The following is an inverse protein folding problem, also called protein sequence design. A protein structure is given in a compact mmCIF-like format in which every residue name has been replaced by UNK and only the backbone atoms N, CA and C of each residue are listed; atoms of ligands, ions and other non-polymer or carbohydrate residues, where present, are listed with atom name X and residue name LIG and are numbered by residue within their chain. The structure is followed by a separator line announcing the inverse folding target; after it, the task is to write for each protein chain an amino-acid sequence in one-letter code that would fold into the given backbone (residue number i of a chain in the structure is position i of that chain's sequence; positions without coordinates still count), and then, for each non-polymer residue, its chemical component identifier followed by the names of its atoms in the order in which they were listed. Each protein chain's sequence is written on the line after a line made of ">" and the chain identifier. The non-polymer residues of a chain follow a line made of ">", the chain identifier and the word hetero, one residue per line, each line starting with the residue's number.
data_IF_612635972740
#
_entry.id   IF_612635972740
#
_cell.length_a   1.000
_cell.length_b   1.000
_cell.length_c   1.000
_cell.angle_alpha   90.00
_cell.angle_beta   90.00
_cell.angle_gamma   90.00
#
_symmetry.space_group_name_H-M   'P 1'
#
loop_
_entity.id
_entity.type
_entity.pdbx_description
1 polymer ?
#
# COMPACT_ATOMS: atom_id res chain seq x y z
N UNK A 1 -26.01 9.66 -55.33
CA UNK A 1 -25.28 10.78 -53.60
C UNK A 1 -26.30 10.58 -52.60
N UNK A 2 -25.39 9.44 -52.25
CA UNK A 2 -26.32 9.05 -51.07
C UNK A 2 -25.34 9.36 -50.03
N UNK A 3 -25.86 10.02 -48.98
CA UNK A 3 -25.39 10.66 -47.69
C UNK A 3 -25.86 9.76 -46.66
N UNK A 4 -24.88 9.13 -46.21
CA UNK A 4 -25.13 8.44 -44.83
C UNK A 4 -25.10 9.14 -43.43
N UNK A 5 -26.12 9.59 -42.29
CA UNK A 5 -25.42 10.10 -41.61
C UNK A 5 -25.01 9.11 -40.45
N UNK A 6 -24.22 10.10 -40.66
CA UNK A 6 -22.73 9.82 -39.21
C UNK A 6 -23.50 9.97 -37.65
N UNK A 7 -24.27 9.07 -37.31
CA UNK A 7 -24.34 8.51 -35.68
C UNK A 7 -23.32 8.25 -34.94
N UNK A 8 -22.13 9.21 -34.68
CA UNK A 8 -21.73 9.34 -33.68
C UNK A 8 -22.52 9.39 -32.29
N UNK A 9 -23.10 7.95 -32.08
CA UNK A 9 -23.64 8.09 -30.00
C UNK A 9 -21.86 7.98 -29.39
N UNK A 10 -22.47 9.56 -28.87
CA UNK A 10 -21.51 9.91 -27.78
C UNK A 10 -21.64 8.64 -26.73
N UNK A 11 -20.50 7.77 -26.71
CA UNK A 11 -20.46 6.83 -25.14
C UNK A 11 -20.04 8.23 -24.13
N UNK A 12 -21.27 8.45 -23.80
CA UNK A 12 -21.14 9.37 -22.33
C UNK A 12 -21.01 7.82 -21.51
N UNK A 13 -20.08 8.45 -20.61
CA UNK A 13 -20.07 7.75 -19.05
C UNK A 13 -21.08 7.61 -18.47
N UNK A 14 -22.28 7.14 -18.09
CA UNK A 14 -22.45 6.56 -17.44
C UNK A 14 -22.76 7.30 -15.88
N UNK A 15 -23.04 8.51 -15.41
CA UNK A 15 -22.77 9.23 -13.98
C UNK A 15 -23.97 8.85 -12.80
N UNK A 16 -23.90 8.22 -11.86
CA UNK A 16 -25.12 8.13 -10.56
C UNK A 16 -24.95 9.28 -10.51
N UNK A 17 -26.00 9.14 -9.95
CA UNK A 17 -26.78 10.27 -9.44
C UNK A 17 -26.53 10.93 -7.64
N UNK A 18 -25.72 11.01 -7.28
CA UNK A 18 -24.63 10.94 -6.17
C UNK A 18 -24.39 12.31 -6.37
N UNK A 19 -23.85 13.02 -5.25
CA UNK A 19 -23.14 14.27 -5.53
C UNK A 19 -22.02 14.57 -6.04
N UNK A 20 -20.96 13.33 -6.58
CA UNK A 20 -19.96 13.45 -7.10
C UNK A 20 -20.17 13.16 -8.68
N UNK A 21 -21.39 12.27 -8.98
CA UNK A 21 -21.59 12.02 -10.49
C UNK A 21 -22.49 13.46 -10.67
N UNK A 22 -23.09 13.86 -9.91
CA UNK A 22 -23.37 15.30 -10.49
C UNK A 22 -22.26 16.46 -11.13
N UNK A 23 -21.19 16.57 -9.98
CA UNK A 23 -20.53 17.73 -10.41
C UNK A 23 -19.33 17.05 -11.44
N UNK A 24 -19.60 15.81 -11.64
CA UNK A 24 -18.53 14.78 -13.27
C UNK A 24 -19.78 15.74 -14.22
N UNK A 25 -20.38 15.63 -14.09
CA UNK A 25 -21.55 15.81 -15.05
C UNK A 25 -21.68 17.46 -15.25
N UNK A 26 -21.68 18.31 -14.50
CA UNK A 26 -21.18 20.14 -14.45
C UNK A 26 -19.98 20.09 -15.10
N UNK A 27 -19.08 19.55 -14.74
CA UNK A 27 -17.35 19.93 -15.34
C UNK A 27 -17.58 19.39 -17.00
N UNK A 28 -17.89 17.84 -17.15
CA UNK A 28 -18.82 17.84 -18.57
C UNK A 28 -19.09 18.46 -19.70
N UNK A 29 -20.12 19.67 -18.71
CA UNK A 29 -21.22 20.15 -19.56
C UNK A 29 -20.73 21.70 -19.58
N UNK A 30 -19.07 22.07 -18.92
CA UNK A 30 -18.64 23.18 -18.79
C UNK A 30 -16.87 23.29 -19.55
N UNK A 31 -16.97 21.88 -20.50
CA UNK A 31 -15.62 22.10 -21.62
C UNK A 31 -14.37 21.56 -20.93
N UNK A 32 -14.96 20.43 -19.67
CA UNK A 32 -13.93 19.75 -19.35
C UNK A 32 -13.70 18.24 -20.37
N UNK A 33 -13.08 17.95 -21.08
CA UNK A 33 -13.34 16.56 -21.84
C UNK A 33 -13.92 15.69 -21.30
N UNK A 34 -14.47 14.56 -21.40
CA UNK A 34 -14.72 13.36 -20.64
C UNK A 34 -13.66 12.46 -20.70
N UNK A 35 -13.17 12.17 -22.14
CA UNK A 35 -11.60 11.59 -22.33
C UNK A 35 -10.59 11.50 -21.41
N UNK A 36 -10.34 12.90 -20.90
CA UNK A 36 -9.31 13.71 -20.19
C UNK A 36 -9.44 13.27 -19.04
N UNK A 37 -10.74 12.71 -17.77
CA UNK A 37 -11.20 12.42 -16.72
C UNK A 37 -10.69 11.12 -16.70
N UNK A 38 -11.09 10.38 -17.41
CA UNK A 38 -11.17 8.94 -17.55
C UNK A 38 -9.47 8.69 -17.91
N UNK A 39 -8.95 9.32 -18.79
CA UNK A 39 -7.28 9.16 -18.92
C UNK A 39 -7.02 9.86 -17.07
N UNK A 40 -7.11 10.83 -17.26
CA UNK A 40 -6.24 11.16 -15.49
C UNK A 40 -6.80 9.82 -14.34
N UNK A 41 -7.90 9.83 -14.19
CA UNK A 41 -8.33 8.63 -13.34
C UNK A 41 -7.57 7.26 -13.72
N UNK A 42 -7.24 6.70 -14.57
CA UNK A 42 -6.41 5.69 -15.24
C UNK A 42 -4.92 5.88 -15.27
N UNK A 43 -4.68 7.14 -15.15
CA UNK A 43 -3.36 7.71 -14.84
C UNK A 43 -2.99 7.77 -13.56
N UNK A 44 -3.91 7.92 -12.71
CA UNK A 44 -3.62 8.15 -11.33
C UNK A 44 -3.89 7.11 -10.55
N UNK A 45 -4.44 5.74 -10.98
CA UNK A 45 -4.41 4.32 -10.58
C UNK A 45 -3.06 4.30 -11.31
N UNK A 46 -2.93 3.86 -12.08
CA UNK A 46 -1.29 3.94 -12.73
C UNK A 46 -0.03 4.40 -11.55
N UNK A 47 -0.03 5.47 -11.34
CA UNK A 47 1.20 6.37 -10.83
C UNK A 47 1.13 5.52 -9.09
N UNK A 48 -0.18 5.55 -9.00
CA UNK A 48 -0.35 5.40 -7.10
C UNK A 48 0.01 3.80 -7.03
N UNK A 49 -0.51 2.97 -7.98
CA UNK A 49 0.29 1.37 -8.03
C UNK A 49 2.36 0.98 -8.01
N UNK A 50 2.14 2.03 -9.42
CA UNK A 50 3.65 1.85 -9.35
C UNK A 50 4.22 2.48 -8.01
N UNK A 51 3.95 3.56 -7.16
CA UNK A 51 4.51 4.33 -6.36
C UNK A 51 4.59 3.24 -5.01
N UNK A 52 3.24 2.13 -4.73
CA UNK A 52 3.03 1.29 -3.93
C UNK A 52 3.64 0.15 -3.97
N UNK A 53 3.86 -0.52 -5.34
CA UNK A 53 4.87 -1.65 -5.70
C UNK A 53 6.11 -1.09 -5.16
N UNK A 54 6.86 -0.25 -6.00
CA UNK A 54 8.25 -0.03 -5.90
C UNK A 54 8.64 0.04 -4.68
N UNK A 55 7.88 1.04 -3.52
CA UNK A 55 8.11 1.52 -2.34
C UNK A 55 7.82 -0.06 -1.28
N UNK A 56 7.34 -0.55 -1.60
CA UNK A 56 7.36 -2.77 -0.92
C UNK A 56 8.60 -2.96 -1.76
N UNK A 57 9.04 -2.99 -2.70
CA UNK A 57 10.09 -3.85 -2.92
C UNK A 57 11.42 -2.89 -2.46
N UNK A 58 11.66 -1.68 -2.99
CA UNK A 58 12.39 -0.92 -2.26
C UNK A 58 13.13 -1.14 -0.59
N UNK A 59 11.79 -1.35 0.07
CA UNK A 59 11.66 -1.65 1.54
C UNK A 59 11.88 -2.90 2.15
N UNK A 60 12.28 -3.97 1.45
CA UNK A 60 11.77 -5.24 1.36
C UNK A 60 13.40 -5.45 1.31
N UNK A 61 14.06 -4.86 -0.21
CA UNK A 61 15.32 -5.15 -0.74
C UNK A 61 16.51 -4.30 0.23
N UNK A 62 15.90 -2.88 0.95
CA UNK A 62 16.57 -1.99 1.37
C UNK A 62 16.70 -1.59 2.94
N UNK A 63 15.47 -2.03 2.93
CA UNK A 63 15.35 -2.22 4.87
C UNK A 63 15.45 -0.23 4.82
N UNK A 64 15.59 0.28 6.08
CA UNK A 64 15.93 1.55 6.14
C UNK A 64 16.61 2.81 5.61
N UNK A 65 17.27 2.16 4.96
CA UNK A 65 17.94 2.72 3.29
C UNK A 65 17.45 2.67 2.20
N UNK A 66 16.11 2.55 2.56
CA UNK A 66 15.03 2.43 0.95
C UNK A 66 15.34 3.67 0.01
N UNK A 67 15.26 5.03 0.90
CA UNK A 67 15.27 6.04 0.11
C UNK A 67 16.22 6.54 -0.42
N UNK A 68 17.80 6.28 0.32
CA UNK A 68 18.98 6.69 -0.80
C UNK A 68 18.51 5.87 -2.36
N UNK A 69 17.93 4.92 -2.37
CA UNK A 69 17.72 4.52 -4.03
C UNK A 69 16.94 5.72 -4.78
N UNK A 70 16.40 6.21 -3.73
CA UNK A 70 15.14 7.66 -4.52
C UNK A 70 15.99 9.13 -5.23
N UNK A 71 15.65 9.40 -6.57
CA UNK A 71 16.51 10.34 -6.92
C UNK A 71 16.02 11.87 -5.49
N UNK A 72 17.36 12.22 -5.82
CA UNK A 72 17.12 13.42 -4.72
C UNK A 72 16.53 14.46 -4.77
N UNK A 73 16.24 14.93 -5.74
CA UNK A 73 14.99 15.82 -6.44
C UNK A 73 13.58 15.31 -5.26
N UNK A 74 13.32 14.34 -4.87
CA UNK A 74 12.08 13.71 -3.91
C UNK A 74 12.11 14.36 -2.83
N UNK A 75 13.18 13.94 -2.43
CA UNK A 75 13.86 14.76 -0.81
C UNK A 75 13.56 16.22 -1.09
N UNK A 76 14.18 17.02 -2.10
CA UNK A 76 13.72 18.18 -2.25
C UNK A 76 12.59 19.12 -2.22
N UNK A 77 11.67 17.97 -2.50
CA UNK A 77 9.94 18.40 -2.95
C UNK A 77 9.53 18.10 -1.38
N UNK A 78 9.77 17.02 -1.03
CA UNK A 78 9.70 16.82 0.74
C UNK A 78 9.97 17.84 1.47
N UNK A 79 10.84 18.21 1.65
CA UNK A 79 11.29 19.30 2.44
C UNK A 79 10.64 20.68 2.31
N UNK A 80 11.05 21.27 0.86
CA UNK A 80 9.83 22.16 0.95
C UNK A 80 8.16 22.51 1.53
N UNK A 81 7.99 21.25 0.97
CA UNK A 81 6.46 21.09 1.54
C UNK A 81 6.30 20.96 2.96
N UNK A 82 7.74 20.29 3.59
CA UNK A 82 7.13 20.11 5.22
C UNK A 82 6.95 21.73 5.88
N UNK A 83 7.46 23.04 5.09
CA UNK A 83 8.05 23.89 5.63
C UNK A 83 6.76 24.57 5.29
N UNK A 84 5.50 24.07 4.51
CA UNK A 84 4.33 25.00 4.16
C UNK A 84 3.34 23.60 4.97
N UNK A 85 3.28 24.10 6.60
CA UNK A 85 2.63 22.80 7.77
C UNK A 85 1.29 23.46 7.74
N UNK A 86 0.54 24.43 6.87
CA UNK A 86 -0.83 25.06 6.95
C UNK A 86 -1.48 24.43 5.67
N UNK A 87 -0.59 23.68 4.48
CA UNK A 87 -1.27 23.34 3.70
C UNK A 87 -0.82 21.59 3.58
N UNK A 88 -0.79 21.13 4.83
CA UNK A 88 -0.44 19.49 5.34
C UNK A 88 -1.15 18.87 4.41
N UNK A 89 -0.82 17.79 3.68
CA UNK A 89 -1.24 16.59 2.88
C UNK A 89 -0.72 15.26 3.43
N UNK A 90 -2.06 14.29 3.31
CA UNK A 90 -1.68 13.08 3.68
C UNK A 90 -0.59 12.51 3.42
N UNK A 91 0.43 13.30 2.45
CA UNK A 91 1.27 12.30 1.92
C UNK A 91 2.55 12.82 2.36
N UNK A 92 2.41 13.74 4.01
CA UNK A 92 3.66 14.53 3.88
C UNK A 92 4.44 13.57 5.01
N UNK A 93 5.87 13.51 4.62
CA UNK A 93 6.84 12.39 4.97
C UNK A 93 6.62 11.13 4.56
N UNK A 94 5.67 11.09 3.27
CA UNK A 94 6.07 9.74 2.30
C UNK A 94 7.19 10.37 1.44
N UNK A 95 8.66 9.90 1.31
CA UNK A 95 9.25 10.59 0.61
C UNK A 95 8.97 9.80 -1.55
N UNK A 96 8.29 8.54 -1.12
CA UNK A 96 7.66 8.47 -2.71
C UNK A 96 6.92 9.25 -3.14
N UNK A 97 5.71 9.71 -2.54
CA UNK A 97 4.42 10.43 -3.32
C UNK A 97 5.42 12.12 -3.92
N UNK A 98 6.69 12.45 -3.34
CA UNK A 98 7.31 13.06 -3.79
C UNK A 98 8.41 12.87 -4.99
N UNK A 99 8.10 11.40 -5.53
CA UNK A 99 8.32 11.32 -6.96
C UNK A 99 7.94 11.39 -7.83
N UNK A 100 8.38 12.34 -8.80
CA UNK A 100 7.59 12.80 -10.49
C UNK A 100 8.01 11.77 -10.95
N UNK A 101 6.78 11.05 -11.91
CA UNK A 101 5.96 10.17 -12.42
C UNK A 101 7.28 10.00 -13.61
N UNK A 102 7.71 10.89 -14.13
CA UNK A 102 9.16 10.50 -15.15
C UNK A 102 10.39 9.85 -14.56
N UNK A 103 10.88 10.13 -13.40
CA UNK A 103 11.79 9.14 -13.00
C UNK A 103 11.28 8.17 -12.12
N UNK A 104 10.18 8.37 -11.73
CA UNK A 104 8.99 6.86 -11.26
C UNK A 104 9.28 5.83 -12.31
N UNK A 105 9.21 6.18 -13.34
CA UNK A 105 8.74 5.24 -14.78
C UNK A 105 10.58 4.71 -15.40
N UNK A 106 11.61 5.29 -15.09
CA UNK A 106 13.23 5.34 -15.05
C UNK A 106 13.47 4.16 -14.49
N UNK A 107 12.83 4.68 -12.84
CA UNK A 107 13.03 3.75 -12.21
C UNK A 107 12.90 2.22 -11.76
N UNK A 108 11.54 2.35 -12.46
CA UNK A 108 11.29 1.06 -12.68
C UNK A 108 12.18 -0.02 -13.85
N UNK A 109 12.33 0.80 -15.03
CA UNK A 109 13.38 0.27 -15.87
C UNK A 109 14.42 0.44 -15.93
N UNK A 110 15.10 0.58 -14.48
CA UNK A 110 16.35 0.78 -14.27
C UNK A 110 17.14 -0.28 -14.34
N UNK A 111 17.96 -0.93 -14.39
CA UNK A 111 19.16 -2.26 -15.15
C UNK A 111 18.99 -2.47 -13.52
N UNK A 112 19.25 -1.52 -12.38
CA UNK A 112 19.77 -2.17 -11.26
C UNK A 112 19.03 -2.49 -10.14
N UNK A 113 17.44 -2.24 -10.33
CA UNK A 113 16.09 -2.78 -9.89
C UNK A 113 15.58 -4.00 -10.42
N UNK A 114 15.92 -4.30 -11.89
CA UNK A 114 15.72 -5.52 -12.88
C UNK A 114 15.63 -6.81 -11.96
N UNK A 115 16.66 -7.17 -10.96
CA UNK A 115 16.29 -8.57 -10.43
C UNK A 115 15.26 -8.59 -9.16
N UNK A 116 14.12 -7.28 -9.15
CA UNK A 116 13.31 -7.02 -8.53
C UNK A 116 11.83 -6.44 -8.54
N UNK A 117 12.15 -5.74 -9.20
CA UNK A 117 10.98 -5.02 -10.50
C UNK A 117 10.07 -5.85 -11.14
N UNK A 118 11.51 -6.91 -12.30
CA UNK A 118 10.77 -7.47 -13.77
C UNK A 118 10.24 -8.85 -13.05
N UNK A 119 9.82 -9.45 -12.15
CA UNK A 119 9.50 -10.60 -11.61
C UNK A 119 7.68 -9.84 -10.78
N UNK A 120 7.74 -8.57 -10.46
CA UNK A 120 6.12 -8.12 -10.23
C UNK A 120 6.12 -7.28 -11.27
N UNK A 121 6.45 -6.95 -12.34
CA UNK A 121 6.12 -6.14 -13.59
C UNK A 121 5.58 -6.88 -14.56
N UNK A 122 6.83 -6.18 -15.40
CA UNK A 122 7.07 -7.27 -17.17
C UNK A 122 8.33 -7.17 -17.52
N UNK A 123 8.66 -7.72 -18.19
CA UNK A 123 9.98 -7.71 -19.24
C UNK A 123 11.14 -6.49 -19.58
N UNK A 124 11.65 -5.76 -18.91
CA UNK A 124 12.28 -5.13 -18.76
C UNK A 124 12.56 -3.88 -19.87
N UNK A 125 12.68 -4.54 -21.17
CA UNK A 125 12.69 -3.83 -22.66
C UNK A 125 11.46 -3.64 -22.41
N UNK A 126 10.04 -4.48 -22.79
CA UNK A 126 8.64 -4.12 -22.53
C UNK A 126 8.44 -2.51 -21.83
N UNK A 127 8.79 -2.75 -20.59
CA UNK A 127 8.65 -2.09 -20.05
C UNK A 127 9.01 -0.55 -20.17
N UNK A 128 10.35 -0.74 -20.52
CA UNK A 128 11.24 0.55 -20.82
C UNK A 128 10.67 1.80 -22.57
N UNK A 129 9.86 0.39 -23.39
CA UNK A 129 9.13 0.73 -24.47
C UNK A 129 7.65 1.31 -23.88
N UNK A 130 6.75 0.78 -22.89
CA UNK A 130 5.86 1.86 -22.60
C UNK A 130 6.12 2.33 -21.65
N UNK A 131 7.46 2.78 -21.15
CA UNK A 131 7.49 3.90 -20.04
C UNK A 131 7.68 5.28 -20.79
N UNK A 132 8.48 4.94 -22.51
CA UNK A 132 8.61 6.05 -23.64
C UNK A 132 7.34 6.79 -23.68
N UNK A 133 6.59 6.33 -23.65
CA UNK A 133 4.97 6.44 -24.79
C UNK A 133 4.11 6.93 -23.30
N UNK A 134 4.39 6.29 -22.14
CA UNK A 134 3.65 7.15 -21.26
C UNK A 134 4.45 8.31 -20.85
N UNK A 135 5.69 8.72 -20.68
CA UNK A 135 5.91 9.96 -20.99
C UNK A 135 5.76 11.15 -21.72
N UNK A 136 5.34 10.56 -22.64
CA UNK A 136 4.38 11.36 -23.71
C UNK A 136 3.42 11.67 -23.29
N UNK A 137 2.58 10.99 -22.95
CA UNK A 137 0.89 10.72 -22.34
C UNK A 137 0.71 11.75 -21.31
N UNK A 138 1.86 11.61 -20.42
CA UNK A 138 1.54 12.41 -18.71
C UNK A 138 2.21 13.69 -19.13
N UNK A 139 2.90 14.39 -20.47
CA UNK A 139 2.80 15.74 -21.19
C UNK A 139 1.53 16.33 -21.31
N UNK A 140 0.43 15.77 -21.84
CA UNK A 140 -0.86 15.97 -22.00
C UNK A 140 -1.43 16.14 -20.78
N UNK A 141 -1.76 15.61 -19.73
CA UNK A 141 -2.39 15.44 -18.13
C UNK A 141 -1.87 16.53 -18.30
N UNK A 142 -0.37 16.69 -17.91
CA UNK A 142 0.52 17.54 -16.85
C UNK A 142 0.16 19.07 -17.63
N UNK A 143 -0.19 19.69 -18.41
CA UNK A 143 -0.48 20.80 -19.14
C UNK A 143 -2.02 20.94 -19.55
N UNK A 144 -3.09 20.07 -18.98
CA UNK A 144 -4.14 19.84 -19.68
C UNK A 144 -4.66 19.93 -20.73
N UNK A 145 -3.38 19.71 -21.47
CA UNK A 145 -3.99 19.29 -23.21
C UNK A 145 -4.59 18.51 -23.12
N UNK A 146 -5.29 18.63 -24.68
CA UNK A 146 -6.16 17.73 -25.38
C UNK A 146 -5.86 16.13 -25.68
N UNK A 147 -5.92 14.81 -25.09
CA UNK A 147 -5.20 14.10 -25.01
C UNK A 147 -5.35 13.45 -26.66
N UNK A 148 -4.45 12.99 -26.81
CA UNK A 148 -4.57 11.50 -28.29
C UNK A 148 -5.87 10.69 -28.08
N UNK A 149 -6.32 10.71 -29.22
CA UNK A 149 -7.58 9.75 -28.93
C UNK A 149 -7.05 8.02 -28.83
N UNK A 150 -5.53 7.68 -28.81
CA UNK A 150 -5.22 6.15 -28.23
C UNK A 150 -4.82 6.85 -26.59
N UNK A 151 -4.72 7.70 -26.48
CA UNK A 151 -3.86 7.78 -24.87
C UNK A 151 -4.72 6.69 -23.78
N UNK A 152 -5.75 7.09 -23.70
CA UNK A 152 -6.26 6.09 -22.91
C UNK A 152 -6.43 4.32 -22.48
N UNK A 153 -6.12 4.17 -24.46
CA UNK A 153 -6.09 2.82 -24.56
C UNK A 153 -4.94 2.59 -24.20
N UNK A 154 -3.69 2.90 -24.68
CA UNK A 154 -2.27 2.49 -24.34
C UNK A 154 -1.71 2.45 -22.26
N UNK A 155 -2.48 3.57 -21.63
CA UNK A 155 -2.76 3.47 -20.55
C UNK A 155 -3.37 2.29 -20.00
N UNK A 156 -4.64 1.95 -20.48
CA UNK A 156 -5.25 0.36 -20.44
C UNK A 156 -4.43 -0.65 -21.05
N UNK A 157 -3.61 -0.57 -21.58
CA UNK A 157 -2.94 -2.02 -21.79
C UNK A 157 -1.80 -2.11 -21.24
N UNK A 158 -1.34 -1.10 -20.85
CA UNK A 158 0.24 -0.80 -19.47
C UNK A 158 -0.44 -1.88 -18.54
N UNK A 159 -1.78 -1.13 -17.64
CA UNK A 159 -2.49 -1.56 -16.99
C UNK A 159 -2.93 -3.22 -16.67
N UNK A 160 -3.71 -3.85 -17.87
CA UNK A 160 -3.48 -5.04 -18.19
C UNK A 160 -2.24 -5.83 -18.16
N UNK A 161 -1.30 -5.57 -18.88
CA UNK A 161 0.16 -5.79 -19.23
C UNK A 161 0.90 -6.28 -17.58
N UNK A 162 0.64 -5.12 -16.42
CA UNK A 162 0.97 -5.61 -15.32
C UNK A 162 0.00 -5.86 -14.55
N UNK A 163 -0.87 -6.76 -14.85
CA UNK A 163 -1.76 -7.47 -13.88
C UNK A 163 -1.26 -8.76 -13.50
N UNK A 164 -0.23 -9.69 -14.62
CA UNK A 164 0.28 -10.72 -13.69
C UNK A 164 1.25 -10.46 -12.98
N UNK A 165 1.90 -9.50 -13.12
CA UNK A 165 2.91 -9.59 -12.04
C UNK A 165 2.88 -8.16 -10.89
N UNK A 166 1.63 -8.03 -10.80
CA UNK A 166 0.56 -7.24 -9.70
C UNK A 166 0.12 -8.24 -9.43
N UNK A 167 -0.31 -9.29 -9.30
CA UNK A 167 -0.97 -10.55 -8.64
C UNK A 167 0.25 -11.03 -7.96
N UNK A 168 1.67 -11.54 -8.84
CA UNK A 168 2.18 -12.39 -8.19
C UNK A 168 2.95 -11.22 -6.85
N UNK A 169 3.19 -10.08 -7.40
CA UNK A 169 3.64 -9.50 -5.82
C UNK A 169 2.41 -9.21 -4.39
N UNK A 170 1.28 -8.88 -4.78
CA UNK A 170 0.37 -9.29 -3.88
C UNK A 170 0.28 -10.28 -3.64
N UNK A 171 0.35 -11.64 -3.95
CA UNK A 171 0.11 -13.04 -3.22
C UNK A 171 1.18 -12.90 -2.43
N UNK A 172 2.44 -12.97 -2.85
CA UNK A 172 4.02 -13.65 -2.48
C UNK A 172 3.95 -11.94 -0.76
N UNK A 173 3.20 -11.12 -0.77
CA UNK A 173 2.59 -10.08 -0.13
C UNK A 173 1.98 -10.97 1.07
N UNK A 174 0.76 -11.11 0.77
CA UNK A 174 -0.30 -12.16 1.78
C UNK A 174 0.32 -13.63 1.82
N UNK A 175 1.09 -14.04 0.82
CA UNK A 175 1.54 -15.56 1.67
C UNK A 175 2.37 -15.62 2.94
N UNK A 176 1.51 -15.41 3.89
CA UNK A 176 2.54 -15.42 5.39
C UNK A 176 2.95 -16.41 5.82
N UNK A 177 4.02 -17.44 6.23
CA UNK A 177 4.41 -18.23 6.81
C UNK A 177 5.19 -17.80 8.03
N UNK A 178 4.72 -19.51 8.87
CA UNK A 178 4.95 -19.16 10.65
C UNK A 178 6.56 -19.40 10.57
N UNK A 179 7.12 -18.54 11.75
CA UNK A 179 8.53 -18.41 11.63
C UNK A 179 9.23 -19.35 12.93
N UNK A 180 8.51 -20.83 12.68
CA UNK A 180 8.63 -21.49 14.24
C UNK A 180 10.16 -22.20 14.29
N UNK A 181 10.54 -22.24 12.32
CA UNK A 181 11.93 -22.92 12.05
C UNK A 181 13.18 -21.99 11.62
N UNK A 182 13.03 -20.67 12.34
CA UNK A 182 13.55 -19.90 12.28
C UNK A 182 14.43 -19.17 13.61
N UNK A 183 15.63 -20.70 14.52
CA UNK A 183 15.27 -21.23 15.41
C UNK A 183 16.38 -19.94 16.32
N UNK A 184 17.27 -19.26 15.49
CA UNK A 184 18.44 -18.57 15.77
C UNK A 184 17.74 -16.85 15.23
N UNK A 185 16.54 -16.64 15.15
CA UNK A 185 16.48 -14.95 14.65
C UNK A 185 16.07 -14.63 15.71
N UNK A 186 16.56 -13.12 16.24
CA UNK A 186 16.33 -11.84 16.98
C UNK A 186 14.74 -11.89 17.17
N UNK A 187 14.01 -11.66 16.51
CA UNK A 187 12.74 -11.25 16.29
C UNK A 187 11.98 -12.54 16.84
N UNK A 188 12.27 -13.72 16.23
CA UNK A 188 11.24 -14.73 17.00
C UNK A 188 12.20 -15.26 18.29
N UNK A 189 13.28 -15.07 18.93
CA UNK A 189 13.96 -15.24 19.98
C UNK A 189 13.07 -14.12 21.08
N UNK A 190 12.87 -13.03 20.94
CA UNK A 190 12.38 -12.00 21.19
C UNK A 190 10.98 -12.61 21.77
N UNK A 191 9.83 -12.93 20.90
CA UNK A 191 8.58 -12.95 20.70
C UNK A 191 7.81 -14.10 20.90
N UNK A 192 8.00 -14.88 20.22
CA UNK A 192 8.03 -16.27 20.01
C UNK A 192 8.86 -17.53 21.40
N UNK A 193 9.87 -17.24 21.39
CA UNK A 193 10.42 -17.61 22.52
C UNK A 193 10.57 -16.98 23.68
N UNK A 194 9.94 -16.10 23.67
CA UNK A 194 9.84 -15.14 24.78
C UNK A 194 10.78 -14.36 25.90
N UNK A 195 11.86 -14.00 25.27
CA UNK A 195 13.08 -13.31 25.60
C UNK A 195 13.05 -11.99 25.72
N UNK A 196 12.26 -11.36 25.46
CA UNK A 196 11.66 -10.07 25.37
C UNK A 196 11.21 -9.39 26.20
N UNK A 197 11.35 -8.91 27.21
CA UNK A 197 11.40 -7.93 28.23
C UNK A 197 9.76 -7.46 28.29
N UNK A 198 9.17 -7.09 27.19
CA UNK A 198 7.72 -6.68 26.88
C UNK A 198 6.74 -8.51 26.31
N UNK A 199 7.32 -9.08 26.46
CA UNK A 199 6.67 -10.57 26.22
C UNK A 199 5.46 -10.86 26.47
N UNK A 200 5.21 -10.29 27.99
CA UNK A 200 4.41 -10.63 29.34
C UNK A 200 2.68 -9.71 28.65
N UNK A 201 3.21 -9.27 27.18
CA UNK A 201 1.79 -8.52 26.53
C UNK A 201 1.27 -9.25 25.60
N UNK A 202 1.67 -10.29 25.66
CA UNK A 202 0.80 -11.50 24.77
C UNK A 202 0.13 -12.29 25.85
N UNK A 203 0.80 -12.30 26.77
CA UNK A 203 -0.18 -13.03 27.84
C UNK A 203 -1.09 -12.06 28.75
N UNK A 204 -0.64 -11.12 28.62
CA UNK A 204 -1.54 -9.89 28.82
C UNK A 204 -3.11 -9.59 28.52
N UNK A 205 -2.61 -9.40 26.50
CA UNK A 205 -3.58 -9.00 25.61
C UNK A 205 -4.60 -10.02 25.91
N UNK A 206 -4.15 -11.36 25.90
CA UNK A 206 -5.03 -12.68 25.46
C UNK A 206 -5.97 -12.96 26.94
N UNK A 207 -5.25 -12.57 27.81
CA UNK A 207 -6.20 -12.98 29.35
C UNK A 207 -6.87 -11.87 29.41
N UNK A 208 -6.45 -10.57 29.71
CA UNK A 208 -7.26 -9.33 29.50
C UNK A 208 -8.24 -8.68 28.54
N UNK A 209 -7.80 -8.85 27.30
CA UNK A 209 -8.46 -7.89 26.17
C UNK A 209 -8.77 -8.92 25.33
N UNK A 210 -8.59 -10.43 25.24
CA UNK A 210 -9.26 -11.96 24.40
C UNK A 210 -8.62 -11.01 23.28
N UNK A 211 -7.52 -10.34 23.36
CA UNK A 211 -7.03 -10.10 21.59
C UNK A 211 -5.59 -11.25 21.05
N UNK A 212 -5.69 -12.00 20.16
CA UNK A 212 -4.49 -12.62 20.09
C UNK A 212 -3.77 -11.98 19.30
N UNK A 213 -1.95 -12.21 19.24
CA UNK A 213 -1.06 -11.74 18.59
C UNK A 213 0.10 -12.79 18.04
N UNK A 214 -0.13 -13.03 16.79
CA UNK A 214 1.09 -13.46 15.63
C UNK A 214 1.58 -12.94 15.38
N UNK A 215 3.01 -13.58 15.17
CA UNK A 215 4.24 -13.33 14.31
C UNK A 215 4.27 -14.20 13.05
N UNK A 216 4.32 -13.33 11.80
CA UNK A 216 4.60 -13.76 10.63
C UNK A 216 5.89 -13.70 9.84
N UNK A 217 6.09 -14.19 8.69
CA UNK A 217 6.83 -13.61 7.43
C UNK A 217 6.20 -13.29 6.33
N UNK A 218 6.60 -12.95 5.28
CA UNK A 218 5.86 -12.98 3.98
C UNK A 218 7.72 -12.67 3.18
N UNK A 219 7.44 -13.47 2.00
CA UNK A 219 8.89 -13.32 1.15
C UNK A 219 8.23 -13.26 0.12
N UNK A 220 9.33 -11.66 -1.07
CA UNK A 220 9.06 -11.47 -2.20
C UNK A 220 9.19 -12.25 -3.07
N UNK A 221 8.83 -11.67 -4.38
CA UNK A 221 8.59 -13.20 -5.69
C UNK A 221 10.38 -13.23 -6.43
N UNK A 222 10.95 -12.96 -5.62
CA UNK A 222 12.90 -12.44 -6.26
C UNK A 222 13.63 -13.35 -5.02
N UNK A 223 13.12 -13.54 -4.40
CA UNK A 223 13.62 -14.44 -2.96
C UNK A 223 13.20 -15.78 -2.97
N UNK A 224 13.76 -16.76 -2.58
CA UNK A 224 13.37 -17.84 -2.33
C UNK A 224 12.27 -18.28 -0.76
N UNK A 225 11.11 -18.69 -1.09
CA UNK A 225 10.23 -18.69 0.08
C UNK A 225 10.35 -19.24 1.47
N UNK A 226 11.57 -19.98 1.41
CA UNK A 226 11.78 -20.90 2.54
C UNK A 226 13.47 -20.71 2.65
N UNK A 227 13.59 -19.82 3.57
CA UNK A 227 15.21 -19.42 4.42
C UNK A 227 15.92 -20.15 3.40
N UNK A 228 16.99 -20.16 3.74
CA UNK A 228 18.11 -20.55 3.29
C UNK A 228 19.05 -20.79 4.71
N UNK A 229 18.94 -19.60 5.57
CA UNK A 229 19.39 -19.40 6.99
C UNK A 229 18.10 -19.82 8.02
N UNK A 230 18.81 -19.97 9.49
CA UNK A 230 17.75 -20.08 10.09
C UNK A 230 17.36 -18.64 11.01
N UNK A 231 17.75 -17.65 9.99
CA UNK A 231 17.22 -16.53 10.50
C UNK A 231 17.43 -15.32 9.60
N UNK A 232 15.92 -14.25 9.07
CA UNK A 232 15.80 -13.92 8.14
C UNK A 232 16.06 -12.20 8.32
N UNK A 233 15.94 -11.85 9.87
CA UNK A 233 16.55 -10.22 10.11
C UNK A 233 17.96 -9.94 9.83
N UNK A 234 17.99 -8.83 8.80
CA UNK A 234 18.63 -8.46 8.04
C UNK A 234 19.04 -9.15 6.83
N UNK A 235 18.27 -9.81 6.29
CA UNK A 235 17.99 -10.46 5.03
C UNK A 235 17.26 -9.52 4.21
N UNK A 236 17.71 -9.58 2.81
CA UNK A 236 16.38 -8.98 1.65
C UNK A 236 15.52 -9.87 1.24
N UNK A 237 14.65 -9.31 1.25
CA UNK A 237 13.43 -9.71 -0.09
C UNK A 237 12.41 -10.41 1.23
N UNK A 238 12.27 -10.23 2.70
CA UNK A 238 11.66 -10.41 3.52
C UNK A 238 10.84 -9.51 4.39
N UNK A 239 9.91 -9.77 4.57
CA UNK A 239 8.78 -8.92 5.67
C UNK A 239 8.63 -9.77 6.53
N UNK A 240 8.56 -8.98 7.80
CA UNK A 240 7.56 -9.25 9.08
C UNK A 240 6.49 -8.70 9.24
N UNK A 241 5.39 -9.48 9.39
CA UNK A 241 4.13 -9.32 10.33
C UNK A 241 3.75 -9.27 11.62
N UNK A 242 3.52 -8.08 12.15
CA UNK A 242 2.69 -8.25 13.63
C UNK A 242 1.22 -8.00 13.35
N UNK A 243 0.67 -9.20 13.78
CA UNK A 243 -0.73 -9.27 13.46
C UNK A 243 -1.65 -9.63 14.92
N UNK A 244 -2.62 -8.53 15.10
CA UNK A 244 -2.88 -8.70 16.20
C UNK A 244 -4.73 -8.49 15.85
N UNK A 245 -5.24 -9.45 16.67
CA UNK A 245 -6.59 -9.39 16.24
C UNK A 245 -7.79 -9.62 17.88
N UNK A 246 -8.40 -9.07 17.59
CA UNK A 246 -9.48 -8.61 18.75
C UNK A 246 -10.57 -9.54 18.61
N UNK A 247 -10.47 -11.09 19.54
CA UNK A 247 -11.88 -11.85 19.44
C UNK A 247 -12.88 -11.06 20.79
N UNK A 248 -14.08 -11.90 20.34
CA UNK A 248 -15.35 -11.57 21.29
C UNK A 248 -16.10 -10.59 21.12
N UNK A 249 -15.70 -9.83 19.38
CA UNK A 249 -16.12 -8.82 19.31
C UNK A 249 -15.39 -7.31 19.68
N UNK A 250 -14.34 -7.64 20.48
CA UNK A 250 -13.50 -6.27 20.43
C UNK A 250 -12.99 -6.14 19.26
N UNK A 251 -12.28 -4.62 18.80
CA UNK A 251 -12.35 -3.70 18.46
C UNK A 251 -10.85 -2.89 18.53
N UNK A 252 -10.24 -2.07 17.44
CA UNK A 252 -9.28 -1.18 17.55
C UNK A 252 -9.88 -0.26 17.21
N UNK A 253 -9.24 0.98 18.23
CA UNK A 253 -9.20 2.73 17.09
C UNK A 253 -8.05 2.69 16.31
N UNK A 254 -8.50 2.09 15.55
CA UNK A 254 -7.54 2.56 13.68
C UNK A 254 -6.77 3.87 14.09
N UNK A 255 -7.36 4.75 13.88
CA UNK A 255 -7.52 6.13 13.79
C UNK A 255 -6.72 6.68 14.85
N UNK A 256 -6.88 6.37 15.87
CA UNK A 256 -6.38 6.93 17.16
C UNK A 256 -5.12 6.14 17.63
N UNK A 257 -4.45 4.82 17.08
CA UNK A 257 -3.53 4.08 17.00
C UNK A 257 -2.18 4.73 16.33
N UNK A 258 -3.10 5.25 14.68
CA UNK A 258 -2.38 6.16 13.95
C UNK A 258 -2.11 7.31 14.43
N UNK A 259 -2.56 8.34 15.07
CA UNK A 259 -2.61 9.82 15.32
C UNK A 259 -1.84 9.35 16.54
N UNK A 260 -2.27 9.17 17.32
CA UNK A 260 -2.26 9.60 18.83
C UNK A 260 -0.60 9.05 18.83
N UNK A 261 -0.14 7.94 18.51
CA UNK A 261 1.26 6.76 18.88
C UNK A 261 1.92 6.58 17.42
N UNK A 262 1.35 6.22 16.59
CA UNK A 262 2.08 6.14 15.17
C UNK A 262 2.44 7.62 14.57
N UNK A 263 1.70 8.54 14.01
CA UNK A 263 2.62 9.86 13.52
C UNK A 263 3.52 10.78 14.62
N UNK A 264 3.34 10.47 16.22
CA UNK A 264 3.99 11.26 16.61
C UNK A 264 5.29 10.22 16.98
N UNK A 265 5.57 9.57 17.06
CA UNK A 265 7.05 8.37 16.83
C UNK A 265 7.38 8.35 15.27
N UNK A 266 7.88 9.36 14.87
CA UNK A 266 8.85 9.34 13.55
C UNK A 266 10.02 7.72 13.68
N UNK A 267 10.11 7.77 14.07
CA UNK A 267 11.16 6.31 13.93
C UNK A 267 10.46 5.03 14.08
N UNK A 268 9.21 4.63 14.85
CA UNK A 268 8.22 3.71 14.50
C UNK A 268 7.42 3.81 13.18
N UNK A 269 6.86 4.94 12.51
CA UNK A 269 6.03 5.47 11.65
C UNK A 269 6.64 5.42 10.51
N UNK A 270 8.35 5.42 10.00
CA UNK A 270 9.34 5.37 9.28
C UNK A 270 9.56 3.68 9.15
N UNK A 271 9.66 2.86 10.07
CA UNK A 271 10.08 1.66 10.34
C UNK A 271 8.59 0.78 9.73
N UNK A 272 7.62 1.33 9.52
CA UNK A 272 6.05 0.69 9.15
C UNK A 272 6.53 0.79 7.39
N UNK A 273 6.46 -0.54 7.12
CA UNK A 273 5.73 -0.30 5.36
C UNK A 273 4.47 -0.25 5.23
N UNK A 274 3.30 -1.05 5.97
CA UNK A 274 2.07 -0.96 5.52
C UNK A 274 1.32 -1.08 7.38
N UNK A 275 0.33 -0.25 7.82
CA UNK A 275 -0.26 -0.16 8.61
C UNK A 275 -1.73 -0.95 8.26
N UNK A 276 -1.89 -2.22 8.28
CA UNK A 276 -3.18 -2.75 7.52
C UNK A 276 -4.15 -3.17 8.39
N UNK A 277 -5.43 -3.16 7.67
CA UNK A 277 -6.81 -3.56 8.42
C UNK A 277 -7.55 -4.39 7.53
N UNK A 278 -8.07 -5.23 7.73
CA UNK A 278 -8.70 -6.23 7.03
C UNK A 278 -10.56 -5.94 7.42
N UNK A 279 -10.61 -5.50 8.71
CA UNK A 279 -12.11 -5.18 9.47
C UNK A 279 -11.44 -3.81 10.96
N UNK A 280 -12.27 -3.57 11.78
CA UNK A 280 -12.11 -2.71 13.08
C UNK A 280 -10.99 -3.77 13.73
N UNK A 281 -11.24 -5.06 14.07
CA UNK A 281 -10.76 -5.90 14.64
C UNK A 281 -9.47 -6.60 14.63
N UNK A 282 -8.88 -6.33 13.30
CA UNK A 282 -7.82 -6.96 12.82
C UNK A 282 -6.84 -5.78 12.56
N UNK A 283 -5.44 -6.14 13.09
CA UNK A 283 -4.45 -5.00 12.15
C UNK A 283 -3.16 -6.11 11.97
N UNK A 284 -2.92 -5.65 10.88
CA UNK A 284 -1.34 -6.49 9.83
C UNK A 284 -0.20 -5.40 9.81
N UNK A 285 0.90 -5.41 10.40
CA UNK A 285 1.46 -4.03 10.29
C UNK A 285 2.64 -4.78 10.00
N UNK A 286 3.35 -4.43 8.56
CA UNK A 286 4.27 -4.79 8.30
C UNK A 286 5.67 -4.05 8.04
N UNK A 287 6.61 -4.59 8.45
CA UNK A 287 8.17 -4.18 9.07
C UNK A 287 9.29 -4.93 7.58
N UNK A 288 10.20 -4.05 7.41
CA UNK A 288 11.20 -4.80 6.35
C UNK A 288 12.14 -6.05 7.21
N UNK A 289 11.96 -7.03 6.85
CA UNK A 289 13.56 -8.00 7.55
C UNK A 289 14.87 -7.66 7.76
N UNK A 290 15.02 -6.75 7.00
CA UNK A 290 15.87 -5.91 6.26
C UNK A 290 16.53 -5.09 7.10
N UNK A 291 15.38 -4.57 7.57
CA UNK A 291 15.53 -3.21 9.18
C UNK A 291 16.38 -3.83 10.03
N UNK A 292 17.07 -3.17 11.31
CA UNK A 292 17.86 -3.33 12.18
C UNK A 292 16.71 -4.15 13.25
N UNK A 293 17.55 -5.38 13.52
CA UNK A 293 16.22 -6.37 13.84
C UNK A 293 16.21 -5.63 15.12
N UNK A 294 16.97 -4.90 16.24
CA UNK A 294 16.46 -4.66 17.67
C UNK A 294 15.68 -3.26 17.48
N UNK A 295 15.72 -3.28 16.31
CA UNK A 295 14.34 -1.73 16.30
C UNK A 295 13.12 -2.47 15.35
N UNK A 296 13.39 -2.92 15.10
CA UNK A 296 11.81 -4.37 14.67
C UNK A 296 11.21 -4.64 16.06
N UNK A 297 12.20 -5.52 17.34
CA UNK A 297 11.46 -6.06 18.10
C UNK A 297 11.02 -4.77 19.31
N UNK A 298 11.80 -3.76 19.42
CA UNK A 298 11.23 -2.73 20.16
C UNK A 298 10.03 -2.11 19.53
N UNK A 299 9.59 -2.27 18.00
CA UNK A 299 8.64 -1.33 17.04
C UNK A 299 7.82 -2.42 17.55
N UNK A 300 7.58 -3.84 17.39
CA UNK A 300 6.52 -4.62 18.02
C UNK A 300 6.21 -4.34 19.83
N UNK A 301 6.85 -4.21 20.29
CA UNK A 301 6.81 -3.87 21.90
C UNK A 301 5.32 -2.65 21.63
N UNK A 302 6.08 -1.34 21.10
CA UNK A 302 5.15 0.07 21.00
C UNK A 302 3.98 -0.48 20.22
N UNK A 303 3.82 -1.00 19.53
CA UNK A 303 2.96 -1.40 18.47
C UNK A 303 1.63 -2.28 19.30
N UNK A 304 2.08 -3.33 20.05
CA UNK A 304 1.60 -4.17 20.71
C UNK A 304 0.66 -3.47 21.84
N UNK A 305 1.43 -2.42 22.71
CA UNK A 305 1.19 -1.33 23.41
C UNK A 305 -0.18 -0.48 22.96
N UNK A 306 0.49 0.28 22.10
CA UNK A 306 -0.23 1.13 21.49
C UNK A 306 -1.80 0.70 20.81
N UNK A 307 -2.25 -1.26 20.34
CA UNK A 307 -2.80 -1.71 19.79
C UNK A 307 -3.88 -1.95 21.34
N UNK A 308 -3.50 -2.12 22.80
CA UNK A 308 -3.98 -2.92 23.64
C UNK A 308 -4.65 -1.16 24.08
N UNK A 309 -3.91 -0.42 24.32
CA UNK A 309 -4.29 0.55 24.70
C UNK A 309 -5.55 1.52 24.01
N UNK A 310 -5.41 1.07 22.60
CA UNK A 310 -6.81 1.45 21.90
C UNK A 310 -7.73 0.28 21.48
N UNK A 311 -7.60 -0.51 22.28
CA UNK A 311 -8.40 -1.61 22.46
C UNK A 311 -10.21 -1.24 22.81
N UNK A 312 -11.61 -1.65 22.17
CA UNK A 312 -12.43 -1.46 22.79
C UNK A 312 -13.40 -2.76 22.81
N UNK A 313 -13.34 -2.65 24.06
CA UNK A 313 -14.25 -4.29 24.51
C UNK A 313 -15.71 -4.09 23.78
N UNK A 314 -16.46 -4.52 23.11
CA UNK A 314 -17.76 -4.53 22.72
C UNK A 314 -18.71 -4.85 23.78
N UNK A 315 -19.45 -4.06 24.48
CA UNK A 315 -21.14 -4.15 25.24
C UNK A 315 -21.66 -5.12 25.02
N UNK A 316 -21.88 -6.20 26.04
CA UNK A 316 -23.05 -6.82 25.77
C UNK A 316 -24.33 -6.10 25.49
N UNK A 317 -24.73 -6.33 24.15
CA UNK A 317 -26.08 -5.27 23.47
C UNK A 317 -25.75 -4.23 22.49
N UNK A 318 -24.46 -4.62 21.62
CA UNK A 318 -24.27 -3.83 20.54
C UNK A 318 -24.81 -4.50 19.44
N UNK A 319 -25.74 -4.18 18.86
CA UNK A 319 -25.54 -4.70 17.38
C UNK A 319 -24.68 -4.81 16.38
N UNK A 320 -24.78 -6.24 15.86
CA UNK A 320 -23.88 -6.34 14.06
C UNK A 320 -24.22 -5.24 13.33
N UNK A 321 -24.71 -4.32 13.69
CA UNK A 321 -24.37 -3.01 12.89
C UNK A 321 -23.37 -2.00 12.98
N UNK A 322 -22.90 -2.34 14.56
CA UNK A 322 -21.89 -1.21 15.01
C UNK A 322 -20.43 -2.04 14.53
N UNK A 323 -20.23 -3.23 14.70
CA UNK A 323 -18.90 -3.72 13.23
C UNK A 323 -19.00 -2.94 11.97
N UNK A 324 -20.02 -2.89 10.96
CA UNK A 324 -19.92 -2.51 9.88
C UNK A 324 -19.75 -0.94 10.24
N UNK A 325 -19.81 -0.34 11.10
CA UNK A 325 -20.08 1.39 10.86
C UNK A 325 -18.68 1.26 11.50
N UNK A 326 -18.23 0.55 12.31
CA UNK A 326 -16.75 0.81 12.53
C UNK A 326 -15.98 0.84 11.96
N UNK A 327 -15.78 -0.28 10.65
CA UNK A 327 -15.19 -0.65 9.53
C UNK A 327 -15.32 0.07 8.54
N UNK A 328 -16.64 1.11 8.34
CA UNK A 328 -16.86 2.12 7.39
C UNK A 328 -15.87 3.37 8.23
N UNK A 329 -15.82 3.77 8.89
CA UNK A 329 -15.12 4.63 9.67
C UNK A 329 -13.54 4.20 9.28
N UNK A 330 -13.24 3.19 9.78
CA UNK A 330 -11.45 2.74 9.38
C UNK A 330 -11.55 2.96 7.82
N UNK A 331 -12.69 2.62 7.00
CA UNK A 331 -12.44 2.60 5.50
C UNK A 331 -12.35 4.21 5.07
N UNK A 332 -12.87 4.87 5.67
CA UNK A 332 -12.93 6.89 5.74
C UNK A 332 -11.78 7.83 6.03
N UNK A 333 -11.45 7.21 7.18
CA UNK A 333 -10.04 7.20 7.83
C UNK A 333 -8.81 6.95 6.92
N UNK A 334 -8.56 5.48 6.25
CA UNK A 334 -7.58 5.49 5.60
C UNK A 334 -7.17 6.03 4.48
N UNK A 335 -8.72 6.10 3.74
CA UNK A 335 -8.41 6.96 2.15
C UNK A 335 -8.44 8.70 2.51
N UNK A 336 -8.71 8.85 3.77
CA UNK A 336 -7.54 10.68 3.98
C UNK A 336 -6.43 10.67 4.62
N UNK A 337 -6.27 9.12 5.11
CA UNK A 337 -4.99 9.46 6.21
C UNK A 337 -3.52 8.84 5.12
N UNK A 338 -2.14 8.90 5.84
CA UNK A 338 -1.06 8.72 5.51
C UNK A 338 -1.15 7.04 4.33
N UNK A 339 -0.78 7.08 3.46
CA UNK A 339 -0.44 6.39 2.43
C UNK A 339 0.00 4.57 2.87
N UNK A 340 0.79 4.70 4.16
CA UNK A 340 1.23 3.63 4.65
C UNK A 340 -0.18 3.03 5.41
N UNK A 341 -1.47 3.56 5.64
CA UNK A 341 -2.64 3.55 6.14
C UNK A 341 -3.24 2.37 5.26
N UNK A 342 -3.74 1.00 5.50
CA UNK A 342 -3.83 -0.07 4.12
C UNK A 342 -5.65 -0.54 4.87
N UNK A 343 -6.75 -0.05 4.13
CA UNK A 343 -7.76 -0.63 4.51
C UNK A 343 -8.82 -1.45 3.60
N UNK A 344 -8.85 -2.85 3.50
CA UNK A 344 -9.13 -3.19 2.40
C UNK A 344 -8.85 -3.22 1.26
N UNK A 345 -7.58 -2.82 1.01
CA UNK A 345 -6.61 -2.58 -0.23
C UNK A 345 -5.62 -4.07 -0.87
N UNK A 346 -5.78 -3.76 -2.21
CA UNK A 346 -5.26 -5.35 -2.91
C UNK A 346 -3.37 -5.72 -1.91
N UNK A 347 -3.32 -5.18 -1.39
CA UNK A 347 -1.93 -5.09 0.06
C UNK A 347 -2.47 -6.15 0.73
N UNK A 348 -3.78 -6.50 1.42
CA UNK A 348 -4.77 -6.48 2.55
C UNK A 348 -4.86 -7.92 1.92
N UNK A 349 -6.17 -8.23 1.09
CA UNK A 349 -6.75 -8.76 0.51
C UNK A 349 -6.41 -9.89 -0.75
N UNK A 350 -5.38 -9.38 -1.25
CA UNK A 350 -4.91 -10.13 -2.85
C UNK A 350 -4.05 -11.24 -2.20
N UNK A 351 -4.36 -12.25 -2.23
CA UNK A 351 -3.95 -13.97 -1.82
C UNK A 351 -3.64 -14.80 -2.70
N UNK A 352 -3.13 -16.28 -3.06
CA UNK A 352 -3.16 -17.08 -3.88
C UNK A 352 -4.66 -17.68 -3.71
N UNK A 353 -5.31 -17.90 -3.21
CA UNK A 353 -6.74 -18.29 -3.28
C UNK A 353 -7.67 -17.21 -3.58
N UNK A 354 -7.43 -15.72 -3.92
CA UNK A 354 -8.06 -14.71 -4.95
C UNK A 354 -8.35 -15.19 -6.20
N UNK A 355 -9.80 -15.74 -6.10
CA UNK A 355 -10.21 -15.70 -7.50
C UNK A 355 -9.88 -14.86 -8.50
N UNK A 356 -9.16 -15.13 -9.68
CA UNK A 356 -8.99 -14.08 -10.58
C UNK A 356 -9.96 -12.64 -10.83
N UNK A 357 -9.46 -12.13 -10.06
CA UNK A 357 -10.06 -10.55 -10.07
C UNK A 357 -8.89 -9.53 -10.97
N UNK A 358 -9.56 -8.59 -11.97
CA UNK A 358 -8.86 -7.59 -12.03
C UNK A 358 -8.18 -6.41 -10.91
N UNK A 359 -6.95 -6.33 -11.23
CA UNK A 359 -6.39 -5.75 -10.02
C UNK A 359 -6.85 -4.15 -10.55
N UNK A 360 -6.97 -3.82 -11.23
CA UNK A 360 -6.94 -2.32 -12.36
C UNK A 360 -8.31 -2.28 -13.10
N UNK A 361 -9.13 -3.65 -13.55
CA UNK A 361 -10.57 -3.10 -14.14
C UNK A 361 -10.14 -2.47 -15.48
N UNK A 362 -8.99 -3.20 -16.01
CA UNK A 362 -8.32 -2.04 -16.95
C UNK A 362 -9.09 -2.65 -18.44
#
# INVERSE_FOLDING_TARGET
>A
MAKYPRSMVSERPYVDETPLGQELEKLWRSDVPPISTVLHARWWQLETWLRSLVYVELRAKYGDAWTDHLPRQAEKYENNDQGLSYMASPDMGLRMAYLDVGPLLDLVGAEEYRNILEPVTMDHRVWNGRAFELKKIRKHIAHCRRPHEDDLAKVRQVLRDLEHGSFKALSAYNRQFSPVDLTGDPVVDAWINGNHQGHFLVDHASRRYKTEIEIKYSARPWVDSTPSTPEIAGSEGYIWHLIIYAREGGSFRVEQIWRDWISNNIEIRDLIIFFGCHSANHLDISISAKSDSTRVVEAFHFLINAALSCHVAFTRGSSPDSLDLLDERVRRFAKKSDARVQFESPWTIVDDSTQPITIFSA
#
